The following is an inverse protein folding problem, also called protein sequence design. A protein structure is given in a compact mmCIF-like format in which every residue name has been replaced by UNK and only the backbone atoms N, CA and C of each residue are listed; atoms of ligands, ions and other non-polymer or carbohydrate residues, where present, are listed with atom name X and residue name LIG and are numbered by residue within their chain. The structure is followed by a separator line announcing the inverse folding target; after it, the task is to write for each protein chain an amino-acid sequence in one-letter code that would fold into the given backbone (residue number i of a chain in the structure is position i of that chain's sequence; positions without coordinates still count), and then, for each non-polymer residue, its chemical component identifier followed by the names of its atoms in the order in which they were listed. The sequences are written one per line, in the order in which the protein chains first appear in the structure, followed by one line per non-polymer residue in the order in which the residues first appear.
data_IF_965364970155
#
_entry.id   IF_965364970155
#
_cell.length_a   1.000
_cell.length_b   1.000
_cell.length_c   1.000
_cell.angle_alpha   90.00
_cell.angle_beta   90.00
_cell.angle_gamma   90.00
#
_symmetry.space_group_name_H-M   'P 1'
#
loop_
_entity.id
_entity.type
_entity.pdbx_description
1 polymer ?
#
# COMPACT_ATOMS: atom_id res chain seq x y z
N UNK A 1 5.47 -7.28 13.99
CA UNK A 1 5.69 -6.67 13.47
C UNK A 1 5.81 -7.12 11.43
N UNK A 2 6.39 -8.23 11.49
CA UNK A 2 5.89 -8.39 9.99
C UNK A 2 4.99 -9.47 9.72
N UNK A 3 4.48 -8.49 8.36
CA UNK A 3 3.30 -9.27 8.08
C UNK A 3 3.95 -10.11 6.60
N UNK A 4 2.45 -11.33 6.23
CA UNK A 4 2.62 -12.42 4.87
C UNK A 4 1.82 -12.47 5.03
N UNK A 5 2.16 -11.92 3.26
CA UNK A 5 1.07 -11.76 2.07
C UNK A 5 1.02 -13.15 1.39
N UNK A 6 0.00 -13.79 1.71
CA UNK A 6 -0.03 -15.59 0.49
C UNK A 6 -1.39 -15.32 -0.67
N UNK A 7 -1.01 -16.12 -1.22
CA UNK A 7 -2.39 -16.43 -2.25
C UNK A 7 -2.05 -14.75 -3.31
N UNK A 8 -0.72 -14.55 -4.05
CA UNK A 8 -0.92 -13.05 -4.37
C UNK A 8 -0.71 -13.61 -6.14
N UNK A 9 -1.44 -12.63 -7.06
CA UNK A 9 -1.51 -13.37 -8.45
C UNK A 9 -0.18 -13.27 -8.68
N UNK A 10 0.08 -14.21 -10.04
CA UNK A 10 1.37 -14.69 -10.31
C UNK A 10 2.36 -13.92 -10.94
N UNK A 11 1.62 -12.37 -11.48
CA UNK A 11 2.49 -11.33 -12.38
C UNK A 11 1.76 -10.12 -11.24
N UNK A 12 2.06 -10.10 -10.23
CA UNK A 12 2.42 -9.55 -9.19
C UNK A 12 3.55 -8.69 -9.16
N UNK A 13 3.81 -7.41 -9.42
CA UNK A 13 4.52 -6.26 -9.19
C UNK A 13 4.67 -5.91 -7.86
N UNK A 14 5.79 -5.00 -7.11
CA UNK A 14 5.94 -4.37 -6.09
C UNK A 14 5.21 -2.92 -5.82
N UNK A 15 4.91 -2.50 -6.80
CA UNK A 15 4.41 -1.39 -6.98
C UNK A 15 2.48 -1.60 -6.53
N UNK A 16 2.04 -3.06 -7.16
CA UNK A 16 0.88 -3.46 -6.93
C UNK A 16 0.91 -3.45 -5.10
N UNK A 17 2.15 -4.32 -4.91
CA UNK A 17 1.98 -4.44 -2.87
C UNK A 17 1.51 -3.35 -2.22
N UNK A 18 2.88 -2.36 -3.19
CA UNK A 18 2.94 -1.09 -2.11
C UNK A 18 1.53 0.00 -2.31
N UNK A 19 0.34 -0.50 -3.56
CA UNK A 19 -0.59 0.52 -3.39
C UNK A 19 -1.59 -0.19 -2.49
N UNK A 20 -1.17 -1.28 -2.03
CA UNK A 20 -2.44 -1.45 -0.84
C UNK A 20 -2.27 -1.78 0.91
N UNK A 21 -0.73 -1.67 1.11
CA UNK A 21 -0.04 -1.74 2.42
C UNK A 21 -0.05 0.23 2.16
N UNK A 22 -1.06 0.37 3.58
CA UNK A 22 -1.27 1.68 3.94
C UNK A 22 -1.35 1.88 5.46
N UNK A 23 -1.01 2.74 6.18
CA UNK A 23 -1.30 3.10 7.78
C UNK A 23 0.21 2.88 8.75
N UNK A 24 1.07 2.91 7.86
CA UNK A 24 2.82 2.72 8.88
C UNK A 24 3.90 2.77 7.52
N UNK A 25 4.74 3.27 8.31
CA UNK A 25 5.95 2.96 7.59
C UNK A 25 6.27 2.21 7.25
N UNK A 26 7.12 1.57 6.17
CA UNK A 26 7.72 0.48 5.78
C UNK A 26 9.13 0.31 5.55
N UNK A 27 9.43 -0.78 6.63
CA UNK A 27 11.12 -0.63 6.60
C UNK A 27 11.49 -1.88 5.27
N UNK A 28 11.14 -2.99 5.27
CA UNK A 28 10.88 -3.93 4.20
C UNK A 28 10.05 -4.90 3.54
N UNK A 29 9.97 -4.71 2.19
CA UNK A 29 9.38 -5.63 1.45
C UNK A 29 10.22 -6.27 0.47
N UNK A 30 10.10 -7.87 1.30
CA UNK A 30 10.47 -9.41 0.46
C UNK A 30 9.44 -9.98 -0.48
N UNK A 31 9.45 -10.23 -1.65
CA UNK A 31 8.82 -11.02 -2.18
C UNK A 31 9.07 -12.07 -2.89
N UNK A 32 8.29 -13.29 -2.68
CA UNK A 32 8.85 -14.72 -3.24
C UNK A 32 7.80 -15.39 -4.30
N UNK A 33 7.80 -14.82 -5.34
CA UNK A 33 7.14 -14.94 -6.68
C UNK A 33 6.48 -15.95 -6.99
N UNK A 34 7.86 -17.48 -6.65
CA UNK A 34 7.68 -18.99 -6.57
C UNK A 34 6.74 -19.75 -5.66
N UNK A 35 6.40 -18.58 -4.51
CA UNK A 35 5.36 -19.00 -3.39
C UNK A 35 4.09 -18.91 -3.94
N UNK A 36 4.07 -16.83 -4.00
CA UNK A 36 2.96 -16.20 -4.44
C UNK A 36 2.65 -15.47 -3.27
N UNK A 37 3.80 -14.94 -2.43
CA UNK A 37 3.65 -14.87 -1.19
C UNK A 37 4.58 -13.45 -1.17
N UNK A 38 4.65 -12.92 -0.47
CA UNK A 38 5.71 -11.80 0.42
C UNK A 38 5.22 -11.10 1.54
N UNK A 39 6.32 -10.87 1.89
CA UNK A 39 6.78 -10.38 3.48
C UNK A 39 6.94 -8.85 3.55
N UNK A 40 6.02 -7.85 4.30
CA UNK A 40 6.44 -6.42 4.67
C UNK A 40 6.26 -6.70 6.24
N UNK A 41 7.35 -6.00 6.41
CA UNK A 41 7.76 -5.77 7.76
C UNK A 41 8.07 -3.76 8.18
N UNK A 42 7.33 -3.68 8.89
CA UNK A 42 6.77 -2.43 9.87
C UNK A 42 7.88 -1.61 10.26
N UNK A 43 8.21 -0.28 10.26
CA UNK A 43 8.99 0.49 11.41
C UNK A 43 8.36 -0.09 13.19
N UNK A 44 7.11 -0.03 12.88
CA UNK A 44 6.18 0.20 14.46
C UNK A 44 5.59 -0.94 14.44
N UNK A 45 5.16 -1.62 15.93
CA UNK A 45 4.77 -3.05 15.61
C UNK A 45 2.83 -2.59 16.11
N UNK A 46 2.94 -1.18 16.08
CA UNK A 46 1.44 -0.98 16.14
C UNK A 46 0.74 -0.68 14.93
N UNK A 47 2.05 -0.47 14.19
CA UNK A 47 1.16 0.38 12.57
C UNK A 47 1.17 -1.48 11.80
N UNK A 48 1.76 -2.77 12.02
CA UNK A 48 1.85 -4.01 11.68
C UNK A 48 0.47 -4.04 12.00
N UNK A 49 -0.01 -4.47 13.50
CA UNK A 49 -1.56 -4.49 13.92
C UNK A 49 -2.32 -4.00 13.89
N UNK A 50 -2.64 -2.39 13.11
CA UNK A 50 -3.19 -1.66 12.64
C UNK A 50 -3.86 -2.04 11.32
N UNK A 51 -2.42 -2.52 10.21
CA UNK A 51 -3.09 -3.19 9.25
C UNK A 51 -3.39 -4.09 9.04
N UNK A 52 -3.28 -5.47 10.26
CA UNK A 52 -3.74 -6.95 10.22
C UNK A 52 -5.28 -6.59 10.62
N UNK A 53 -5.11 -5.75 11.63
CA UNK A 53 -6.86 -5.51 11.97
C UNK A 53 -7.64 -4.95 10.81
N UNK A 54 -7.20 -3.92 10.05
CA UNK A 54 -7.41 -3.82 8.58
C UNK A 54 -8.40 -4.60 7.57
N UNK A 55 -7.09 -5.77 7.54
CA UNK A 55 -7.09 -6.60 6.30
C UNK A 55 -8.54 -7.54 7.07
N UNK A 56 -8.18 -7.78 8.35
CA UNK A 56 -9.50 -8.85 8.95
C UNK A 56 -11.05 -8.13 8.68
N UNK A 57 -11.00 -7.07 8.59
CA UNK A 57 -12.22 -5.92 8.44
C UNK A 57 -12.07 -5.46 6.82
N UNK A 58 -11.54 -5.54 6.34
CA UNK A 58 -12.00 -4.84 5.25
C UNK A 58 -10.71 -6.31 3.77
N UNK A 59 -11.39 -7.07 3.53
CA UNK A 59 -10.88 -7.88 2.34
C UNK A 59 -9.97 -6.86 1.66
N UNK A 60 -9.04 -7.70 0.80
CA UNK A 60 -7.28 -6.81 0.17
C UNK A 60 -7.64 -7.53 -1.11
N UNK A 61 -7.87 -7.19 -1.95
CA UNK A 61 -7.93 -7.47 -3.34
C UNK A 61 -6.40 -7.02 -3.93
N UNK A 62 -5.61 -7.94 -4.47
CA UNK A 62 -4.51 -6.98 -5.42
C UNK A 62 -4.86 -7.94 -7.02
N UNK A 63 -5.25 -7.21 -7.78
CA UNK A 63 -5.31 -7.88 -9.56
C UNK A 63 -6.75 -8.81 -9.47
N UNK A 64 -7.93 -7.83 -8.52
CA UNK A 64 -9.01 -9.06 -8.48
C UNK A 64 -8.76 -10.01 -7.98
N UNK A 65 -7.86 -10.82 -7.13
CA UNK A 65 -7.93 -11.89 -6.52
C UNK A 65 -7.36 -10.96 -5.26
N UNK A 66 -8.53 -11.64 -4.33
CA UNK A 66 -8.23 -11.44 -2.20
C UNK A 66 -7.30 -12.45 -2.15
N UNK A 67 -6.39 -11.53 -1.16
CA UNK A 67 -5.36 -11.91 -0.39
C UNK A 67 -5.58 -12.47 0.74
N UNK A 68 -4.80 -13.24 1.15
CA UNK A 68 -5.01 -13.61 2.65
C UNK A 68 -3.39 -13.25 3.49
N UNK A 69 -3.43 -12.78 4.46
CA UNK A 69 -2.87 -11.91 5.18
C UNK A 69 -2.74 -12.66 6.71
N UNK A 70 -1.89 -13.10 7.20
CA UNK A 70 -1.41 -13.53 8.26
C UNK A 70 -0.13 -12.83 8.70
N UNK A 71 0.34 -13.33 10.54
CA UNK A 71 1.37 -12.77 10.89
C UNK A 71 2.54 -14.10 10.44
N UNK A 72 3.91 -13.39 9.98
CA UNK A 72 5.13 -14.30 9.87
C UNK A 72 5.36 -14.91 10.85
N UNK A 73 5.41 -15.73 10.56
CA UNK A 73 6.25 -17.03 11.63
C UNK A 73 7.85 -16.32 12.79
N UNK A 74 7.47 -16.55 14.44
CA UNK A 74 8.40 -16.21 14.80
C UNK A 74 9.94 -15.73 14.83
N UNK A 75 10.64 -17.24 13.98
CA UNK A 75 11.70 -17.05 13.45
C UNK A 75 12.30 -16.84 12.22
N UNK A 76 11.47 -16.16 11.44
CA UNK A 76 11.25 -15.65 10.42
C UNK A 76 10.97 -13.77 10.25
N UNK A 77 10.71 -13.78 11.82
CA UNK A 77 10.37 -11.93 11.73
C UNK A 77 12.02 -11.11 11.69
N UNK A 78 11.56 -9.61 10.90
CA UNK A 78 12.37 -8.61 10.21
C UNK A 78 12.79 -8.43 11.44
N UNK A 79 14.73 -8.44 11.56
CA UNK A 79 15.73 -7.89 12.66
C UNK A 79 15.43 -6.16 12.15
N UNK A 80 15.26 -5.21 13.00
CA UNK A 80 15.84 -3.87 12.25
C UNK A 80 17.16 -3.96 13.04
N UNK A 81 18.14 -3.45 12.27
CA UNK A 81 19.24 -3.47 13.02
C UNK A 81 19.62 -1.64 13.48
N UNK A 82 20.13 -1.87 14.68
CA UNK A 82 20.18 -0.35 15.09
C UNK A 82 20.87 0.64 14.24
N UNK A 83 21.71 0.45 13.84
CA UNK A 83 21.94 1.43 12.55
C UNK A 83 20.95 1.86 11.45
N UNK A 84 20.28 1.07 11.14
CA UNK A 84 18.90 1.28 10.03
C UNK A 84 18.06 2.25 11.08
N UNK A 85 17.96 1.45 12.24
CA UNK A 85 16.80 2.34 13.16
C UNK A 85 16.99 4.13 13.46
N UNK A 86 17.98 4.25 13.71
CA UNK A 86 19.04 5.35 13.85
C UNK A 86 18.72 6.13 12.67
N UNK A 87 18.89 5.69 11.58
CA UNK A 87 18.71 6.18 10.27
C UNK A 87 17.30 6.63 9.98
N UNK A 88 16.56 6.04 10.15
CA UNK A 88 15.14 6.11 9.92
C UNK A 88 14.91 7.77 11.25
N UNK A 89 15.06 7.32 12.08
CA UNK A 89 14.70 8.82 12.81
C UNK A 89 15.32 9.60 12.97
N UNK A 90 16.63 9.59 11.33
CA UNK A 90 17.11 11.08 10.85
C UNK A 90 15.97 11.24 9.64
N UNK A 91 15.41 10.31 9.42
CA UNK A 91 14.19 10.96 8.30
C UNK A 91 14.39 10.06 6.96
N UNK A 92 15.49 8.47 7.18
CA UNK A 92 15.66 7.91 6.18
C UNK A 92 14.33 7.12 6.10
N UNK A 93 13.79 6.84 4.64
CA UNK A 93 12.90 6.18 4.15
C UNK A 93 13.43 5.43 3.23
N UNK A 94 12.42 4.67 2.16
CA UNK A 94 12.66 3.81 1.04
C UNK A 94 12.82 4.25 -0.50
N UNK A 95 12.25 6.03 -0.31
CA UNK A 95 12.12 7.13 -1.12
C UNK A 95 13.32 7.85 -1.41
N UNK A 96 13.60 8.04 -2.34
CA UNK A 96 14.96 8.84 -2.58
C UNK A 96 14.31 10.10 -3.68
N UNK A 97 14.98 11.33 -3.46
CA UNK A 97 14.28 11.87 -4.38
C UNK A 97 15.78 12.97 -4.73
N UNK A 98 16.48 12.71 -6.08
CA UNK A 98 17.21 13.30 -6.75
C UNK A 98 16.73 14.66 -7.33
N UNK A 99 17.93 15.69 -6.77
CA UNK A 99 17.32 16.92 -7.12
C UNK A 99 18.61 17.65 -7.41
N UNK A 100 18.23 18.49 -8.58
CA UNK A 100 19.11 19.01 -9.96
C UNK A 100 19.44 18.23 -10.91
N UNK A 101 19.20 17.06 -11.01
CA UNK A 101 19.39 16.07 -12.02
C UNK A 101 19.97 16.29 -13.56
N UNK A 102 20.59 16.48 -14.13
CA UNK A 102 21.02 16.58 -15.45
C UNK A 102 20.31 15.94 -16.46
N UNK A 103 20.13 16.73 -18.05
CA UNK A 103 18.80 15.89 -18.91
C UNK A 103 19.64 14.81 -19.59
N UNK A 104 20.86 14.81 -19.00
CA UNK A 104 22.03 12.91 -19.88
C UNK A 104 21.50 11.86 -18.60
N UNK A 105 20.76 12.63 -17.70
CA UNK A 105 20.75 10.77 -16.43
C UNK A 105 18.79 10.54 -17.12
N UNK A 106 19.37 9.58 -17.43
CA UNK A 106 17.61 8.72 -17.31
C UNK A 106 17.22 8.01 -16.73
N UNK A 107 16.24 7.43 -16.56
CA UNK A 107 15.52 6.38 -15.97
C UNK A 107 15.74 5.10 -16.12
N UNK A 108 16.85 4.99 -17.36
CA UNK A 108 17.02 3.59 -17.69
C UNK A 108 18.18 3.13 -17.28
N UNK A 109 19.49 4.72 -17.40
CA UNK A 109 20.50 4.68 -16.57
C UNK A 109 20.48 4.59 -15.27
N UNK A 110 19.20 5.13 -14.36
CA UNK A 110 19.19 4.96 -12.99
C UNK A 110 19.17 3.36 -12.71
N UNK A 111 18.42 2.45 -13.38
CA UNK A 111 18.00 1.45 -13.26
C UNK A 111 19.03 0.38 -13.46
N UNK A 112 20.27 0.60 -14.06
CA UNK A 112 20.93 -0.07 -14.83
C UNK A 112 22.56 0.16 -13.47
N UNK A 113 22.54 1.33 -13.06
CA UNK A 113 23.43 2.09 -12.23
C UNK A 113 22.77 0.90 -11.20
N UNK A 114 21.67 0.91 -10.98
CA UNK A 114 21.35 0.22 -9.61
C UNK A 114 21.21 -1.34 -9.65
N UNK A 115 20.97 -1.96 -10.86
CA UNK A 115 20.47 -3.58 -10.95
C UNK A 115 21.93 -4.20 -10.19
N UNK A 116 23.24 -4.45 -10.28
CA UNK A 116 24.14 -4.72 -9.31
C UNK A 116 24.20 -4.47 -8.20
N UNK A 117 22.60 -3.98 -7.49
CA UNK A 117 22.92 -4.45 -6.54
C UNK A 117 21.59 -5.49 -5.91
N UNK A 118 22.15 -6.29 -5.01
CA UNK A 118 21.18 -7.47 -4.33
C UNK A 118 19.93 -6.94 -3.78
N UNK A 119 18.46 -7.69 -4.21
CA UNK A 119 17.34 -7.72 -4.10
C UNK A 119 17.12 -6.07 -3.83
N UNK A 120 17.61 -5.20 -4.87
CA UNK A 120 17.40 -3.85 -5.08
C UNK A 120 16.44 -4.10 -6.12
N UNK A 121 14.59 -4.35 -5.50
CA UNK A 121 13.52 -3.72 -6.33
C UNK A 121 13.28 -2.20 -6.50
N UNK A 122 12.97 -1.50 -8.08
CA UNK A 122 12.65 -0.18 -8.30
C UNK A 122 10.91 -0.31 -8.77
N UNK A 123 10.19 0.35 -7.57
CA UNK A 123 9.24 0.06 -7.61
C UNK A 123 8.61 0.87 -8.63
N UNK A 124 9.21 2.57 -8.86
CA UNK A 124 8.61 3.44 -9.78
C UNK A 124 9.90 4.27 -9.85
N UNK A 125 9.98 5.27 -10.94
CA UNK A 125 10.91 6.15 -11.59
C UNK A 125 9.78 7.22 -11.94
N UNK A 126 9.92 8.65 -10.85
CA UNK A 126 9.10 9.94 -11.42
C UNK A 126 9.82 10.50 -11.95
N UNK A 127 9.85 11.23 -13.40
CA UNK A 127 11.06 12.42 -13.49
C UNK A 127 10.09 13.63 -13.36
N UNK A 128 10.33 14.69 -12.80
CA UNK A 128 9.37 15.78 -12.74
C UNK A 128 10.52 17.11 -13.00
N UNK A 129 10.53 17.63 -13.74
CA UNK A 129 11.54 18.37 -14.58
C UNK A 129 13.23 18.49 -14.24
N UNK A 130 13.80 18.47 -13.40
CA UNK A 130 15.27 18.48 -12.80
C UNK A 130 15.08 17.79 -11.74
N UNK A 131 13.88 17.02 -11.30
CA UNK A 131 13.63 16.12 -10.12
C UNK A 131 13.52 14.82 -10.63
N UNK A 132 14.26 13.70 -9.88
CA UNK A 132 13.76 12.67 -10.30
C UNK A 132 13.20 11.55 -8.89
N UNK A 133 12.17 11.07 -8.47
CA UNK A 133 11.79 10.27 -7.47
C UNK A 133 12.18 8.99 -7.76
N UNK A 134 12.12 7.88 -6.89
CA UNK A 134 12.62 6.96 -7.07
C UNK A 134 12.51 6.11 -5.65
N UNK A 135 11.31 5.21 -6.35
CA UNK A 135 11.10 4.23 -5.15
C UNK A 135 11.33 3.00 -4.81
N UNK A 136 11.92 2.67 -3.81
CA UNK A 136 12.66 1.26 -3.74
C UNK A 136 11.75 0.28 -2.69
N UNK A 137 11.92 -0.91 -2.47
CA UNK A 137 11.65 -1.67 -1.99
C UNK A 137 11.88 -1.75 -0.21
N UNK A 138 13.09 -0.94 -0.21
CA UNK A 138 13.40 -1.47 1.18
C UNK A 138 14.12 -0.12 2.05
N UNK A 139 14.05 0.37 3.24
CA UNK A 139 14.84 1.58 3.89
C UNK A 139 16.67 1.14 3.76
N UNK A 140 16.96 -0.06 3.83
CA UNK A 140 18.56 -0.99 4.06
C UNK A 140 18.80 -0.34 2.78
N UNK A 141 17.93 -0.79 1.57
CA UNK A 141 18.36 -0.70 0.19
C UNK A 141 18.42 0.51 -0.07
N UNK A 142 17.81 1.42 0.06
CA UNK A 142 17.76 2.72 -0.09
C UNK A 142 18.76 3.49 0.72
N UNK A 143 19.60 3.23 1.81
CA UNK A 143 20.71 3.77 2.10
C UNK A 143 21.87 3.16 1.27
N UNK A 144 21.64 2.02 0.78
CA UNK A 144 23.13 1.37 0.04
C UNK A 144 22.60 1.95 -1.08
N UNK A 145 21.94 2.03 -2.02
CA UNK A 145 21.80 2.80 -3.28
C UNK A 145 22.14 4.18 -3.38
N UNK A 146 21.60 5.32 -2.16
CA UNK A 146 22.18 6.18 -1.79
C UNK A 146 23.43 6.29 -2.10
N UNK A 147 24.26 5.72 -1.16
CA UNK A 147 26.18 5.83 -1.62
C UNK A 147 26.49 5.58 -2.72
N UNK A 148 25.75 4.66 -3.39
CA UNK A 148 25.88 3.88 -4.88
C UNK A 148 26.24 4.54 -5.54
N UNK A 149 24.80 5.40 -5.64
CA UNK A 149 24.21 6.68 -6.87
C UNK A 149 25.88 7.92 -6.07
N UNK A 150 25.99 7.88 -4.90
CA UNK A 150 27.08 9.26 -4.46
C UNK A 150 28.51 9.06 -4.91
N UNK A 151 28.81 7.83 -5.08
CA UNK A 151 29.88 7.41 -5.26
C UNK A 151 30.43 7.31 -7.21
N UNK A 152 28.96 7.58 -7.99
CA UNK A 152 29.58 7.14 -9.14
C UNK A 152 29.50 9.28 -9.72
N UNK A 153 30.40 8.92 -10.80
CA UNK A 153 30.80 10.45 -11.06
C UNK A 153 29.73 10.56 -12.38
N UNK A 154 28.32 10.18 -12.77
CA UNK A 154 27.64 10.72 -13.42
C UNK A 154 26.19 11.74 -12.78
N UNK A 155 26.74 10.92 -11.25
CA UNK A 155 26.22 11.64 -9.80
C UNK A 155 26.34 13.03 -9.44
N UNK A 156 27.64 13.18 -9.82
CA UNK A 156 28.65 14.25 -9.09
C UNK A 156 27.55 15.70 -9.38
N UNK A 157 27.71 16.62 -7.74
CA UNK A 157 26.70 18.02 -8.17
C UNK A 157 25.07 17.30 -7.61
N UNK A 158 24.35 16.25 -8.22
CA UNK A 158 23.19 16.24 -7.98
C UNK A 158 22.89 15.81 -6.28
N UNK A 159 21.90 16.07 -5.74
CA UNK A 159 21.44 15.98 -4.56
C UNK A 159 20.86 15.08 -3.95
N UNK A 160 20.62 14.20 -3.53
CA UNK A 160 19.99 13.00 -2.56
C UNK A 160 19.75 12.67 -1.96
N UNK A 161 18.58 12.90 -1.32
CA UNK A 161 17.46 13.13 -0.66
C UNK A 161 16.75 12.62 -0.02
N UNK A 162 15.75 11.92 1.20
CA UNK A 162 14.45 11.31 1.52
C UNK A 162 12.96 12.02 1.17
N UNK A 163 12.50 11.23 0.68
CA UNK A 163 11.27 11.45 1.02
C UNK A 163 10.45 10.89 1.59
N UNK A 164 9.15 11.75 1.99
CA UNK A 164 8.30 10.53 2.29
C UNK A 164 7.47 9.53 2.11
N UNK A 165 7.69 8.23 2.81
CA UNK A 165 6.69 7.39 2.32
C UNK A 165 5.06 7.21 1.78
N UNK A 166 4.80 7.23 0.85
CA UNK A 166 3.30 7.00 0.01
C UNK A 166 1.89 6.05 1.69
N UNK A 167 3.62 4.79 1.72
CA UNK A 167 2.58 3.97 2.72
C UNK A 167 2.83 4.25 4.54
N UNK A 168 3.05 5.10 4.69
CA UNK A 168 2.89 6.30 6.15
C UNK A 168 1.80 6.64 5.91
N UNK A 169 0.87 6.80 4.60
CA UNK A 169 -0.40 7.95 4.58
C UNK A 169 -1.34 6.88 6.08
N UNK A 170 -2.43 7.77 5.87
CA UNK A 170 -3.18 6.83 7.02
C UNK A 170 -4.12 5.81 6.02
N UNK A 171 -4.49 4.83 7.16
CA UNK A 171 -5.59 3.54 6.26
C UNK A 171 -6.64 4.65 5.79
N UNK A 172 -7.48 4.21 4.61
CA UNK A 172 -8.17 4.71 3.84
C UNK A 172 -9.40 4.41 5.04
N UNK A 173 -9.84 5.40 5.12
CA UNK A 173 -11.47 5.52 5.73
C UNK A 173 -12.38 4.52 5.49
N UNK A 174 -12.69 3.69 6.43
CA UNK A 174 -13.53 2.64 5.92
C UNK A 174 -14.63 3.30 4.98
N UNK A 175 -14.71 2.52 3.80
CA UNK A 175 -15.79 3.26 3.06
C UNK A 175 -17.26 2.85 3.61
N UNK A 176 -17.88 3.84 4.15
CA UNK A 176 -19.08 3.35 4.72
C UNK A 176 -19.53 2.98 2.84
N UNK A 177 -19.81 2.03 2.76
CA UNK A 177 -20.95 1.47 1.85
C UNK A 177 -22.31 2.06 1.85
N UNK A 178 -22.51 3.22 1.66
CA UNK A 178 -23.82 3.49 2.12
C UNK A 178 -24.31 2.40 1.06
N UNK A 179 -25.18 1.32 1.26
CA UNK A 179 -26.42 1.04 0.95
C UNK A 179 -27.21 2.84 0.42
N UNK A 180 -26.55 2.87 -0.41
CA UNK A 180 -27.81 3.86 -1.19
C UNK A 180 -29.31 3.18 -1.47
N UNK A 181 -29.85 3.41 -0.06
CA UNK A 181 -31.08 2.89 -0.23
C UNK A 181 -31.80 3.44 -1.73
N UNK A 182 -31.82 2.79 -2.66
CA UNK A 182 -32.51 3.70 -3.46
C UNK A 182 -33.77 4.07 -2.74
N UNK A 183 -34.20 5.29 -3.02
CA UNK A 183 -35.43 5.79 -2.63
C UNK A 183 -36.55 4.95 -3.46
N UNK A 184 -37.33 3.66 -3.01
CA UNK A 184 -38.32 3.25 -3.73
C UNK A 184 -39.10 4.65 -3.48
N UNK A 185 -39.55 5.00 -4.88
CA UNK A 185 -40.26 5.45 -5.32
C UNK A 185 -41.19 5.00 -4.48
N UNK A 186 -42.07 5.40 -3.46
CA UNK A 186 -43.50 4.99 -3.08
C UNK A 186 -44.01 5.08 -3.80
N UNK A 187 -44.47 4.19 -5.08
CA UNK A 187 -45.63 4.14 -5.61
C UNK A 187 -46.53 3.50 -4.98
N UNK A 188 -47.75 4.30 -5.27
CA UNK A 188 -49.15 4.50 -4.71
C UNK A 188 -49.29 2.84 -3.56
N UNK A 189 -49.62 2.88 -2.43
CA UNK A 189 -50.37 1.69 -2.06
C UNK A 189 -51.47 1.38 -2.83
N UNK A 190 -51.22 0.02 -3.48
CA UNK A 190 -52.94 -0.50 -3.49
C UNK A 190 -53.36 -1.04 -2.48
N UNK A 191 -54.44 -0.44 -2.29
CA UNK A 191 -55.35 -0.74 -2.18
C UNK A 191 -55.55 -1.90 -1.69
N UNK A 192 -56.01 -3.12 -1.15
CA UNK A 192 -56.15 -4.48 -1.42
C UNK A 192 -57.78 -3.82 -1.97
N UNK A 193 -58.67 -4.43 -3.29
CA UNK A 193 -59.75 -4.66 -3.40
C UNK A 193 -60.54 -5.27 -2.57
N UNK A 194 -60.35 -6.14 -1.92
CA UNK A 194 -61.32 -6.65 -0.19
C UNK A 194 -61.25 -5.53 0.69
N UNK A 195 -60.67 -4.76 0.58
CA UNK A 195 -61.00 -3.53 1.90
C UNK A 195 -62.86 -3.06 1.55
N UNK A 196 -63.01 -2.99 0.35
CA UNK A 196 -64.33 -2.60 0.33
C UNK A 196 -65.74 -3.52 0.68
N UNK A 197 -65.71 -4.39 1.26
CA UNK A 197 -66.40 -5.20 1.47
C UNK A 197 -66.93 -5.09 3.16
N UNK A 198 -65.78 -4.86 4.03
CA UNK A 198 -65.47 -4.98 5.64
C UNK A 198 -66.37 -3.76 5.80
N UNK A 199 -67.36 -2.62 5.06
CA UNK A 199 -67.86 -1.85 5.39
C UNK A 199 -69.47 -1.83 5.01
N UNK A 200 -70.22 -2.82 5.01
CA UNK A 200 -71.38 -3.37 4.47
C UNK A 200 -72.35 -4.00 5.19
N UNK A 201 -71.69 -4.03 6.70
CA UNK A 201 -72.60 -4.66 7.74
C UNK A 201 -72.45 -3.20 8.79
N UNK A 202 -73.30 -3.67 9.85
CA UNK A 202 -73.26 -2.37 10.89
C UNK A 202 -73.71 -0.99 10.52
N UNK A 203 -74.76 -1.15 9.79
CA UNK A 203 -75.83 0.40 10.27
C UNK A 203 -77.30 0.11 10.13
N UNK A 204 -77.41 -1.05 10.87
CA UNK A 204 -79.09 -1.49 11.30
C UNK A 204 -78.82 -1.57 13.03
N UNK A 205 -79.53 -1.01 13.72
CA UNK A 205 -80.09 -0.78 14.93
C UNK A 205 -78.82 0.16 16.37
N UNK A 206 -80.10 0.94 16.78
CA UNK A 206 -80.02 1.86 18.70
C UNK A 206 -79.81 3.34 18.08
#
# INVERSE_FOLDING_TARGET
RTIFLTKLPDRVTYAQIFSVIRGGTVVDVWMKSSDHAASVSFVDCSAAENFYQYTRKNDIYIDGKRIHVDWREPSRQFVILNNIMSAISRGATRNLLLSKVPPSLTEARIREDLDHIHNLHVEKIEMKGSSILVNLNSVCVALFARTCLMSRSSYKGIRIEFTVDECAERLPAPKKMGIERKKVQEKAILKNRFDILAMAEDSEDE
#
